data_IF_134177597778
#
_entry.id   IF_134177597778
#
_cell.length_a   1.000
_cell.length_b   1.000
_cell.length_c   1.000
_cell.angle_alpha   90.00
_cell.angle_beta   90.00
_cell.angle_gamma   90.00
#
_symmetry.space_group_name_H-M   'P 1'
#
loop_
_entity.id
_entity.type
_entity.pdbx_description
1 polymer ?
#
# COMPACT_ATOMS: atom_id res chain seq x y z
N UNK A 1 -40.61 10.34 -7.12
CA UNK A 1 -40.76 9.91 -5.56
C UNK A 1 -39.14 9.32 -6.15
N UNK A 2 -39.00 7.93 -6.49
CA UNK A 2 -38.10 6.82 -7.10
C UNK A 2 -37.06 7.28 -7.59
N UNK A 3 -37.46 8.42 -8.65
CA UNK A 3 -35.91 9.33 -9.39
C UNK A 3 -34.81 9.59 -8.11
N UNK A 4 -35.82 10.79 -7.32
CA UNK A 4 -35.32 11.24 -6.35
C UNK A 4 -34.39 10.35 -5.38
N UNK A 5 -34.96 9.12 -5.15
CA UNK A 5 -34.67 7.94 -3.90
C UNK A 5 -33.34 7.45 -4.52
N UNK A 6 -33.45 7.36 -5.79
CA UNK A 6 -31.90 6.95 -6.62
C UNK A 6 -31.09 7.36 -6.91
N UNK A 7 -31.18 8.79 -7.44
CA UNK A 7 -30.23 9.87 -7.02
C UNK A 7 -29.38 10.19 -5.54
N UNK A 8 -30.26 10.13 -4.60
CA UNK A 8 -30.02 10.07 -3.20
C UNK A 8 -28.95 9.32 -2.65
N UNK A 9 -29.10 7.93 -3.25
CA UNK A 9 -28.92 6.54 -3.27
C UNK A 9 -27.12 6.91 -3.80
N UNK A 10 -27.03 6.92 -5.24
CA UNK A 10 -26.32 7.33 -5.98
C UNK A 10 -24.87 7.81 -5.50
N UNK A 11 -25.85 8.83 -4.81
CA UNK A 11 -24.79 10.34 -4.12
C UNK A 11 -24.38 9.87 -3.09
N UNK A 12 -24.98 9.37 -2.18
CA UNK A 12 -24.27 8.59 -0.87
C UNK A 12 -23.34 7.52 -1.50
N UNK A 13 -23.22 6.59 -2.07
CA UNK A 13 -22.54 6.12 -2.70
C UNK A 13 -21.19 6.30 -2.97
N UNK A 14 -21.27 7.60 -4.00
CA UNK A 14 -20.00 8.08 -4.69
C UNK A 14 -19.25 9.27 -3.23
N UNK A 15 -20.41 9.36 -2.38
CA UNK A 15 -19.76 9.83 -1.27
C UNK A 15 -18.64 9.15 -0.60
N UNK A 16 -19.53 7.91 0.07
CA UNK A 16 -18.47 7.09 0.94
C UNK A 16 -17.05 6.63 -0.09
N UNK A 17 -17.79 6.30 -1.40
CA UNK A 17 -16.25 5.73 -2.43
C UNK A 17 -15.48 6.81 -2.11
N UNK A 18 -15.91 8.17 -2.85
CA UNK A 18 -14.56 9.46 -2.68
C UNK A 18 -14.35 9.41 -1.28
N UNK A 19 -14.22 9.79 -0.25
CA UNK A 19 -14.22 9.41 1.49
C UNK A 19 -13.07 8.53 1.44
N UNK A 20 -13.42 7.00 1.43
CA UNK A 20 -12.75 5.94 1.51
C UNK A 20 -11.29 6.32 0.28
N UNK A 21 -11.59 6.69 -1.02
CA UNK A 21 -10.72 6.48 -1.69
C UNK A 21 -9.42 7.58 -1.24
N UNK A 22 -10.08 8.84 -0.79
CA UNK A 22 -9.05 10.14 -0.59
C UNK A 22 -8.33 9.86 1.17
N UNK A 23 -9.10 9.08 2.01
CA UNK A 23 -8.39 8.44 3.23
C UNK A 23 -7.14 7.12 2.95
N UNK A 24 -7.60 6.42 2.28
CA UNK A 24 -6.43 5.50 1.31
C UNK A 24 -5.22 6.22 0.29
N UNK A 25 -5.45 6.79 -0.51
CA UNK A 25 -4.40 8.04 -1.09
C UNK A 25 -3.85 8.62 0.01
N UNK A 26 -4.66 9.31 1.01
CA UNK A 26 -3.34 9.95 2.01
C UNK A 26 -2.62 9.27 3.15
N UNK A 27 -2.87 8.01 3.44
CA UNK A 27 -2.29 6.89 4.31
C UNK A 27 -0.77 6.55 2.87
N UNK A 28 -1.61 5.87 1.52
CA UNK A 28 -0.75 5.81 0.88
C UNK A 28 0.45 6.55 0.44
N UNK A 29 0.53 7.78 0.60
CA UNK A 29 1.43 8.96 0.41
C UNK A 29 2.26 9.46 1.17
N UNK A 30 1.91 9.15 2.68
CA UNK A 30 2.33 8.97 3.98
C UNK A 30 3.27 7.87 4.50
N UNK A 31 3.23 6.52 3.91
CA UNK A 31 3.66 5.11 3.54
C UNK A 31 4.68 5.31 2.84
N UNK A 32 4.39 5.90 1.18
CA UNK A 32 5.19 6.35 0.14
C UNK A 32 6.79 6.96 0.83
N UNK A 33 6.74 7.93 1.69
CA UNK A 33 7.43 8.31 1.97
C UNK A 33 8.63 7.78 2.61
N UNK A 34 8.80 6.62 3.00
CA UNK A 34 9.37 6.20 3.74
C UNK A 34 10.08 4.61 2.56
N UNK A 35 11.22 4.55 2.13
CA UNK A 35 12.28 3.64 1.84
C UNK A 35 11.72 2.05 1.54
N UNK A 36 11.73 1.76 0.44
CA UNK A 36 11.37 0.53 0.56
C UNK A 36 11.88 -0.39 -1.01
N UNK A 37 11.44 -1.88 -0.88
CA UNK A 37 11.17 -2.05 -2.27
C UNK A 37 10.35 -1.74 -3.05
N UNK A 38 10.36 -1.81 -4.48
CA UNK A 38 9.47 -1.78 -5.59
C UNK A 38 7.85 -2.43 -5.91
N UNK A 39 7.09 -2.06 -4.84
CA UNK A 39 6.09 -2.69 -4.78
C UNK A 39 5.34 -3.17 -6.55
N UNK A 40 4.77 -3.87 -6.59
CA UNK A 40 3.96 -3.93 -8.36
C UNK A 40 2.40 -3.22 -7.66
N UNK A 41 1.75 -3.23 -8.85
CA UNK A 41 0.04 -2.91 -8.63
C UNK A 41 -0.48 -4.06 -7.95
N UNK A 42 -1.30 -4.23 -6.88
CA UNK A 42 -2.56 -5.20 -6.57
C UNK A 42 -1.68 -6.08 -5.27
N UNK A 43 -0.42 -6.98 -6.26
CA UNK A 43 0.34 -7.85 -5.25
C UNK A 43 1.73 -7.42 -4.39
N UNK A 44 2.02 -6.46 -5.00
CA UNK A 44 3.14 -5.43 -3.99
C UNK A 44 4.15 -6.20 -4.22
N UNK A 45 5.09 -6.86 -3.10
CA UNK A 45 6.23 -7.66 -3.23
C UNK A 45 5.93 -9.27 -2.83
N UNK A 46 4.62 -9.84 -2.98
CA UNK A 46 4.63 -10.98 -2.73
C UNK A 46 5.60 -11.94 -3.18
N UNK A 47 5.91 -11.29 -5.15
CA UNK A 47 6.43 -12.10 -5.98
C UNK A 47 8.16 -12.35 -5.48
N UNK A 48 8.32 -11.00 -4.71
CA UNK A 48 9.31 -10.55 -4.47
C UNK A 48 9.97 -11.61 -3.05
N UNK A 49 9.10 -12.14 -1.68
CA UNK A 49 9.74 -12.81 -0.55
C UNK A 49 9.52 -13.94 -0.85
N UNK A 50 10.20 -14.79 -0.70
CA UNK A 50 10.27 -16.26 -0.32
C UNK A 50 10.21 -16.34 1.54
N UNK A 51 9.62 -17.39 1.42
CA UNK A 51 9.22 -17.82 2.72
C UNK A 51 10.45 -18.95 3.61
N UNK A 52 11.69 -19.72 2.03
CA UNK A 52 12.46 -20.26 2.54
C UNK A 52 13.43 -19.74 3.79
N UNK A 53 13.60 -20.19 4.67
CA UNK A 53 14.94 -19.49 6.21
C UNK A 53 15.49 -18.55 5.31
N UNK A 54 16.76 -19.49 4.61
CA UNK A 54 17.42 -18.87 3.73
C UNK A 54 17.97 -17.68 2.74
N UNK A 55 16.69 -17.57 2.05
CA UNK A 55 16.05 -16.76 1.23
C UNK A 55 15.54 -15.46 1.98
N UNK A 56 14.84 -15.43 2.81
CA UNK A 56 14.11 -15.02 3.76
C UNK A 56 15.16 -14.07 4.48
N UNK A 57 16.20 -14.63 5.17
CA UNK A 57 17.11 -14.04 5.41
C UNK A 57 17.98 -12.83 5.14
N UNK A 58 18.29 -13.23 3.88
CA UNK A 58 19.49 -12.73 2.58
C UNK A 58 18.32 -11.31 2.54
N UNK A 59 17.16 -11.51 2.10
CA UNK A 59 16.08 -10.51 1.77
C UNK A 59 15.75 -9.46 2.82
N UNK A 60 15.85 -9.97 4.54
CA UNK A 60 15.77 -9.24 5.46
C UNK A 60 17.47 -8.58 5.86
N UNK A 61 18.62 -9.09 5.20
CA UNK A 61 19.90 -8.40 5.36
C UNK A 61 19.61 -7.14 4.17
N UNK A 62 19.25 -7.50 3.03
CA UNK A 62 19.07 -5.96 1.93
C UNK A 62 18.09 -4.79 2.44
N UNK A 63 17.25 -5.47 2.61
CA UNK A 63 16.25 -4.47 3.68
C UNK A 63 17.36 -3.24 4.71
N UNK A 64 17.70 -4.28 5.57
CA UNK A 64 18.97 -3.42 6.31
C UNK A 64 20.01 -2.72 5.98
N UNK A 65 20.42 -3.46 4.94
CA UNK A 65 21.46 -2.12 3.94
C UNK A 65 21.07 -1.54 3.36
N UNK A 66 19.44 -1.13 2.77
CA UNK A 66 18.64 0.18 2.17
C UNK A 66 18.83 1.01 3.34
N UNK A 67 18.08 0.42 4.55
CA UNK A 67 18.22 1.59 5.62
C UNK A 67 19.20 1.98 6.48
N UNK A 68 20.58 1.38 6.44
CA UNK A 68 21.58 1.88 6.81
C UNK A 68 21.78 2.87 5.64
N UNK A 69 21.55 2.89 4.67
CA UNK A 69 22.10 4.14 3.58
C UNK A 69 21.47 5.35 3.41
N UNK A 70 20.20 5.36 3.46
CA UNK A 70 19.51 6.89 3.85
C UNK A 70 19.22 6.97 5.23
N UNK A 71 20.06 6.22 6.22
CA UNK A 71 19.68 6.66 8.00
C UNK A 71 18.47 6.51 8.47
N UNK A 72 17.31 5.62 7.37
CA UNK A 72 16.02 5.64 7.85
C UNK A 72 15.90 4.55 8.92
N UNK A 73 14.91 4.43 10.06
CA UNK A 73 14.68 3.49 10.93
C UNK A 73 13.62 2.39 10.29
N UNK A 74 13.03 2.85 9.39
CA UNK A 74 11.45 1.89 9.13
C UNK A 74 11.52 2.15 7.92
N UNK A 75 11.46 1.08 6.93
CA UNK A 75 11.33 0.78 5.51
C UNK A 75 9.88 -0.03 5.47
N UNK A 76 9.23 0.38 4.32
CA UNK A 76 7.78 -0.30 3.33
C UNK A 76 7.84 -1.55 3.00
N UNK A 77 7.17 -2.44 3.00
CA UNK A 77 7.22 -3.72 2.44
C UNK A 77 5.51 -3.82 2.03
N UNK A 78 5.24 -4.34 0.88
CA UNK A 78 3.84 -4.19 0.85
C UNK A 78 3.52 -5.69 0.51
N UNK A 79 2.30 -6.38 1.35
CA UNK A 79 1.85 -7.82 0.95
C UNK A 79 0.86 -7.65 0.42
N UNK A 80 0.32 -7.51 -1.04
CA UNK A 80 -0.30 -7.35 -1.28
C UNK A 80 -1.09 -6.11 -1.93
N UNK A 81 -2.06 -5.67 -1.73
CA UNK A 81 -2.63 -4.69 -2.90
C UNK A 81 -1.84 -2.82 -2.85
N UNK A 82 -1.25 -2.66 -3.51
CA UNK A 82 -0.54 -1.36 -3.71
C UNK A 82 -2.15 -0.58 -3.91
N UNK A 83 -2.62 -0.16 -3.69
CA UNK A 83 -3.44 1.02 -3.80
C UNK A 83 -2.53 2.20 -4.74
N UNK A 84 -2.75 2.45 -6.17
CA UNK A 84 -2.28 3.27 -6.91
C UNK A 84 -3.17 4.92 -6.41
#
# INVERSE_FOLDING_TARGET
MGLIAITLIVAVFAWITSFAYRKAKYIFERLSAFQGPVALPFIGNLNQFHFKPEEFFEQAQGLAYMLRKERERICRVWFGRKFM
#
